data_IF_118520201760
#
_entry.id   IF_118520201760
#
_cell.length_a   1.000
_cell.length_b   1.000
_cell.length_c   1.000
_cell.angle_alpha   90.00
_cell.angle_beta   90.00
_cell.angle_gamma   90.00
#
_symmetry.space_group_name_H-M   'P 1'
#
loop_
_entity.id
_entity.type
_entity.pdbx_description
1 polymer ?
#
# COMPACT_ATOMS: atom_id res chain seq x y z
N UNK A 1 -35.39 1.08 14.74
CA UNK A 1 -34.36 -0.25 14.31
C UNK A 1 -33.18 0.40 13.52
N UNK A 2 -32.27 0.52 14.87
CA UNK A 2 -31.12 1.23 14.26
C UNK A 2 -30.12 0.02 13.27
N UNK A 3 -29.68 0.27 12.43
CA UNK A 3 -28.76 -0.57 11.55
C UNK A 3 -27.66 -0.60 11.76
N UNK A 4 -27.39 -1.78 12.50
CA UNK A 4 -26.04 -2.07 12.93
C UNK A 4 -25.20 -1.91 11.78
N UNK A 5 -24.28 -0.83 11.04
CA UNK A 5 -23.60 -1.20 10.04
C UNK A 5 -22.65 -2.75 10.89
N UNK A 6 -22.72 -2.95 9.09
CA UNK A 6 -21.97 -4.43 9.26
C UNK A 6 -20.31 -4.12 9.37
N UNK A 7 -19.60 -4.50 10.14
CA UNK A 7 -18.55 -3.86 10.03
C UNK A 7 -17.85 -5.01 8.59
N UNK A 8 -17.46 -4.47 7.81
CA UNK A 8 -17.10 -5.63 6.75
C UNK A 8 -15.83 -5.90 7.24
N UNK A 9 -15.49 -7.01 7.25
CA UNK A 9 -13.49 -7.60 7.75
C UNK A 9 -12.55 -6.64 6.65
N UNK A 10 -11.68 -6.08 7.42
CA UNK A 10 -10.68 -5.24 6.87
C UNK A 10 -9.52 -5.98 6.90
N UNK A 11 -8.34 -5.93 6.00
CA UNK A 11 -6.72 -6.24 6.32
C UNK A 11 -6.53 -5.21 6.05
N UNK A 12 -5.32 -5.32 7.42
CA UNK A 12 -4.24 -4.09 6.94
C UNK A 12 -3.07 -4.74 6.33
N UNK A 13 -2.55 -3.97 4.95
CA UNK A 13 -1.26 -4.14 4.52
C UNK A 13 -0.13 -3.01 4.86
N UNK A 14 0.95 -3.45 5.38
CA UNK A 14 2.14 -2.52 5.27
C UNK A 14 2.89 -2.32 4.48
N UNK A 15 3.14 -0.76 3.39
CA UNK A 15 4.22 -0.29 2.83
C UNK A 15 5.50 -0.33 3.18
N UNK A 16 6.61 -0.54 3.16
CA UNK A 16 7.73 -0.44 3.75
C UNK A 16 8.61 1.18 2.54
N UNK A 17 8.46 2.08 2.49
CA UNK A 17 8.90 3.24 1.61
C UNK A 17 10.16 3.88 2.44
N UNK A 18 10.80 2.98 3.18
CA UNK A 18 12.04 3.86 3.76
C UNK A 18 13.24 4.25 2.29
N UNK A 19 13.39 3.64 1.83
CA UNK A 19 14.39 3.89 0.32
C UNK A 19 13.58 4.91 -0.62
N UNK A 20 12.21 5.07 -0.92
CA UNK A 20 11.57 5.86 -1.60
C UNK A 20 11.68 7.36 -0.54
N UNK A 21 11.66 7.69 0.51
CA UNK A 21 11.32 8.34 1.62
C UNK A 21 12.49 9.66 1.66
N UNK A 22 13.70 9.13 1.05
CA UNK A 22 14.88 9.66 1.57
C UNK A 22 15.09 10.53 0.04
N UNK A 23 14.99 10.57 -0.94
CA UNK A 23 14.34 11.09 -2.37
C UNK A 23 13.49 11.55 -2.75
N UNK A 24 12.32 11.10 -2.47
CA UNK A 24 11.40 11.08 -3.38
C UNK A 24 9.62 10.99 -2.41
N UNK A 25 9.69 12.16 -1.53
CA UNK A 25 8.04 11.97 -0.17
C UNK A 25 6.96 12.66 -1.01
N UNK A 26 7.35 13.01 -2.23
CA UNK A 26 6.15 13.48 -3.53
C UNK A 26 5.35 12.21 -3.90
N UNK A 27 6.19 11.28 -4.43
CA UNK A 27 6.09 9.89 -4.84
C UNK A 27 5.31 9.04 -3.55
N UNK A 28 5.60 9.42 -2.63
CA UNK A 28 4.75 8.33 -1.39
C UNK A 28 3.33 8.97 -1.15
N UNK A 29 2.93 10.23 -0.99
CA UNK A 29 2.28 10.56 -0.84
C UNK A 29 1.02 10.25 -2.56
N UNK A 30 1.72 10.53 -3.82
CA UNK A 30 1.29 10.38 -4.97
C UNK A 30 0.69 8.98 -5.12
N UNK A 31 1.29 7.91 -4.29
CA UNK A 31 1.52 6.20 -4.28
C UNK A 31 0.22 6.19 -3.46
N UNK A 32 -0.14 6.84 -2.03
CA UNK A 32 -1.56 7.02 -1.10
C UNK A 32 -2.86 7.33 -2.34
N UNK A 33 -2.46 8.12 -2.76
CA UNK A 33 -3.96 8.79 -3.39
C UNK A 33 -3.84 8.07 -4.84
N UNK A 34 -2.79 7.53 -5.47
CA UNK A 34 -3.58 6.20 -6.44
C UNK A 34 -4.13 5.32 -6.14
N UNK A 35 -3.14 4.94 -4.92
CA UNK A 35 -3.92 3.65 -4.40
C UNK A 35 -5.54 3.73 -3.41
N UNK A 36 -5.67 4.82 -2.80
CA UNK A 36 -6.93 5.01 -2.45
C UNK A 36 -7.56 5.76 -3.49
N UNK A 37 -7.33 6.08 -5.08
CA UNK A 37 -8.40 5.90 -5.72
C UNK A 37 -9.04 4.98 -6.80
N UNK A 38 -7.77 3.74 -6.63
CA UNK A 38 -7.87 2.90 -7.21
C UNK A 38 -8.62 1.61 -6.56
N UNK A 39 -8.54 1.68 -5.26
CA UNK A 39 -8.80 0.75 -4.55
C UNK A 39 -9.56 1.69 -3.39
N UNK A 40 -10.92 0.47 -2.76
CA UNK A 40 -12.05 1.42 -1.41
C UNK A 40 -11.42 1.10 -0.30
N UNK A 41 -10.02 1.96 -0.31
CA UNK A 41 -9.49 2.17 1.10
C UNK A 41 -10.18 2.33 1.87
N UNK A 42 -10.43 1.84 3.41
CA UNK A 42 -10.91 2.29 4.48
C UNK A 42 -10.35 3.77 5.19
N UNK A 43 -8.87 3.31 5.58
CA UNK A 43 -8.04 4.47 6.23
C UNK A 43 -6.55 4.36 5.77
N UNK A 44 -5.83 5.03 5.67
CA UNK A 44 -4.38 4.89 5.59
C UNK A 44 -3.72 5.90 6.84
N UNK A 45 -2.54 5.08 7.11
CA UNK A 45 -2.44 6.07 8.40
C UNK A 45 -0.44 5.76 7.59
N UNK A 46 0.13 7.06 7.80
CA UNK A 46 1.91 6.96 7.31
C UNK A 46 2.17 7.14 9.22
N UNK A 47 3.58 5.91 8.71
CA UNK A 47 4.17 5.66 10.06
C UNK A 47 5.53 5.98 9.84
N UNK A 48 6.02 6.96 9.43
CA UNK A 48 7.69 7.54 9.46
C UNK A 48 7.96 7.05 7.67
N UNK A 49 8.58 6.01 8.04
CA UNK A 49 8.85 5.06 6.23
C UNK A 49 7.98 3.65 6.31
N UNK A 50 6.61 3.98 6.57
CA UNK A 50 5.70 3.04 6.90
C UNK A 50 4.59 3.39 6.29
N UNK A 51 3.65 2.66 5.38
CA UNK A 51 2.23 3.35 5.00
C UNK A 51 1.62 2.06 5.27
N UNK A 52 0.73 1.99 6.21
CA UNK A 52 0.02 0.87 6.67
C UNK A 52 -1.43 1.49 5.83
N UNK A 53 -2.26 0.70 4.70
CA UNK A 53 -3.45 0.82 4.04
C UNK A 53 -4.43 -0.59 4.80
N UNK A 54 -5.70 -0.24 5.00
CA UNK A 54 -6.86 -0.74 5.53
C UNK A 54 -7.51 -1.07 4.46
N UNK A 55 -7.73 -1.94 3.64
CA UNK A 55 -8.28 -2.51 2.94
C UNK A 55 -9.36 -3.44 3.18
N UNK A 56 -10.90 -3.32 2.21
CA UNK A 56 -11.39 -4.80 2.33
C UNK A 56 -11.10 -6.20 2.39
N UNK A 57 -11.35 -7.34 2.93
CA UNK A 57 -11.32 -8.54 2.24
C UNK A 57 -11.83 -9.02 1.11
N UNK A 58 -12.25 -8.23 0.11
CA UNK A 58 -12.38 -8.79 -0.72
C UNK A 58 -11.03 -8.51 -1.57
N UNK A 59 -10.26 -7.71 -1.16
CA UNK A 59 -9.44 -7.19 -2.09
C UNK A 59 -7.97 -8.05 -1.33
N UNK A 60 -7.77 -9.46 -2.30
CA UNK A 60 -6.69 -10.18 -2.33
C UNK A 60 -5.33 -9.63 -2.25
N UNK A 61 -4.26 -9.85 -1.74
CA UNK A 61 -2.92 -9.53 -1.19
C UNK A 61 -2.21 -9.44 -3.22
N UNK A 62 -2.20 -10.25 -4.00
CA UNK A 62 -2.14 -10.32 -5.36
C UNK A 62 -2.66 -8.73 -5.90
N UNK A 63 -3.62 -8.60 -5.81
CA UNK A 63 -4.30 -7.08 -6.49
C UNK A 63 -3.54 -6.30 -5.89
N UNK A 64 -3.99 -6.26 -4.21
CA UNK A 64 -2.50 -5.26 -3.81
C UNK A 64 -1.24 -4.89 -4.57
N UNK A 65 -0.51 -6.02 -4.69
CA UNK A 65 0.80 -6.00 -5.25
C UNK A 65 0.61 -5.61 -6.75
N UNK A 66 -0.26 -5.86 -7.50
CA UNK A 66 -0.35 -5.40 -8.95
C UNK A 66 -0.91 -4.14 -9.16
N UNK A 67 -1.63 -3.70 -7.84
CA UNK A 67 -1.72 -2.27 -7.89
C UNK A 67 -0.28 -1.56 -7.56
N UNK A 68 0.35 -1.87 -6.37
CA UNK A 68 2.06 -1.11 -6.54
C UNK A 68 2.82 -1.20 -7.41
N UNK A 69 2.72 -2.53 -8.17
CA UNK A 69 3.58 -2.06 -9.02
C UNK A 69 3.11 -1.53 -10.40
N UNK A 70 1.68 -1.44 -10.74
CA UNK A 70 1.45 -0.38 -11.76
C UNK A 70 1.79 1.06 -11.21
N UNK A 71 1.70 1.65 -10.02
CA UNK A 71 2.43 2.38 -9.47
C UNK A 71 3.53 2.65 -9.72
N UNK A 72 4.65 1.76 -9.62
CA UNK A 72 6.12 2.01 -9.95
C UNK A 72 6.15 2.15 -11.63
N UNK A 73 5.24 1.72 -12.29
CA UNK A 73 5.32 1.73 -13.55
C UNK A 73 4.71 3.36 -14.27
N UNK A 74 4.02 3.39 -13.46
CA UNK A 74 3.65 4.70 -13.70
C UNK A 74 4.17 6.20 -13.56
N UNK A 75 4.86 5.75 -12.61
CA UNK A 75 6.08 6.69 -12.11
C UNK A 75 7.31 6.80 -12.20
N UNK A 76 7.63 5.77 -13.48
CA UNK A 76 9.02 5.73 -13.98
C UNK A 76 10.03 4.98 -13.17
N UNK A 77 9.46 4.56 -11.97
CA UNK A 77 10.67 4.12 -10.84
C UNK A 77 10.61 2.77 -10.62
N UNK A 78 10.10 2.23 -12.07
CA UNK A 78 9.98 0.65 -11.68
C UNK A 78 11.93 0.35 -12.46
N UNK A 79 12.13 0.98 -13.11
CA UNK A 79 13.75 0.74 -13.31
C UNK A 79 14.34 0.91 -12.32
N UNK A 80 14.26 1.81 -10.98
CA UNK A 80 15.07 1.81 -10.03
C UNK A 80 14.89 1.32 -8.77
N UNK A 81 13.57 0.68 -9.13
CA UNK A 81 12.39 0.39 -7.49
C UNK A 81 12.16 -1.03 -8.04
N UNK A 82 12.06 -1.53 -7.13
CA UNK A 82 10.87 -3.19 -7.22
C UNK A 82 10.26 -2.96 -5.73
N UNK A 83 9.22 -4.12 -5.68
CA UNK A 83 8.54 -4.12 -5.14
C UNK A 83 8.95 -6.05 -4.24
N UNK A 84 9.23 -5.51 -2.82
CA UNK A 84 9.31 -7.30 -2.67
C UNK A 84 8.29 -7.59 -1.44
N UNK A 85 7.82 -8.55 -1.08
CA UNK A 85 7.09 -9.62 -0.09
C UNK A 85 7.64 -9.14 1.21
N UNK A 86 7.12 -8.64 2.13
CA UNK A 86 7.63 -8.89 3.56
C UNK A 86 6.34 -9.73 4.34
N UNK A 87 7.09 -11.13 4.50
CA UNK A 87 6.71 -11.72 5.30
C UNK A 87 7.11 -11.32 6.55
N UNK A 88 6.45 -10.52 7.98
CA UNK A 88 6.88 -10.73 8.73
C UNK A 88 5.68 -11.03 9.69
N UNK A 89 5.56 -12.00 10.83
CA UNK A 89 4.50 -12.78 11.61
C UNK A 89 3.34 -12.27 11.30
N UNK A 90 2.39 -13.05 10.79
CA UNK A 90 1.33 -11.84 10.75
C UNK A 90 0.69 -10.75 10.22
N UNK A 91 1.83 -10.27 9.63
CA UNK A 91 1.77 -8.61 8.58
C UNK A 91 1.44 -9.24 7.45
N UNK A 92 0.90 -8.56 6.85
CA UNK A 92 0.93 -8.74 4.87
C UNK A 92 1.56 -7.31 4.73
N UNK A 93 2.63 -7.50 3.98
CA UNK A 93 3.41 -5.87 3.57
C UNK A 93 3.92 -6.11 2.30
N UNK A 94 4.42 -5.03 1.91
CA UNK A 94 5.69 -4.62 0.50
C UNK A 94 6.41 -3.86 1.01
N UNK A 95 7.75 -4.24 0.57
CA UNK A 95 8.78 -3.48 0.65
C UNK A 95 9.26 -2.65 -0.92
N UNK A 96 9.39 -1.36 -0.75
CA UNK A 96 9.87 -0.99 -2.01
C UNK A 96 11.44 -1.04 -2.01
N UNK A 97 12.61 -1.44 -2.80
CA UNK A 97 13.91 -1.14 -2.75
C UNK A 97 14.51 -0.85 -3.96
N UNK A 98 15.20 -0.20 -3.90
CA UNK A 98 16.00 0.12 -4.80
C UNK A 98 16.99 -1.25 -5.75
N UNK A 99 17.15 -1.05 -7.03
CA UNK A 99 17.09 -2.37 -8.05
C UNK A 99 18.41 -2.59 -7.85
#
# INVERSE_FOLDING_TARGET
MARKKKKEPTHVFEVNVSKLSISQEKYIDQMIQFISDNMKVKDVSKDGNKVNFELPESISKKMFKLRLNRFLYQSDLKNDFRLISMLNEGKQGYMIMER
#
